data_IF_492516605721
#
_entry.id   IF_492516605721
#
_cell.length_a   1.000
_cell.length_b   1.000
_cell.length_c   1.000
_cell.angle_alpha   90.00
_cell.angle_beta   90.00
_cell.angle_gamma   90.00
#
_symmetry.space_group_name_H-M   'P 1'
#
loop_
_entity.id
_entity.type
_entity.pdbx_description
1 polymer ?
#
# COMPACT_ATOMS: atom_id res chain seq x y z
N UNK A 1 -22.92 1.39 -2.05
CA UNK A 1 -23.83 3.20 -1.99
C UNK A 1 -25.07 2.60 -3.05
N UNK A 2 -25.16 1.92 -4.28
CA UNK A 2 -25.90 1.60 -4.50
C UNK A 2 -27.14 0.86 -4.77
N UNK A 3 -26.53 -0.19 -4.10
CA UNK A 3 -27.13 -1.68 -3.59
C UNK A 3 -27.88 -0.70 -2.15
N UNK A 4 -27.83 -0.41 -1.63
CA UNK A 4 -28.18 0.01 0.06
C UNK A 4 -29.49 1.15 -0.57
N UNK A 5 -29.19 1.92 -1.48
CA UNK A 5 -30.06 2.64 -2.25
C UNK A 5 -31.28 1.73 -2.95
N UNK A 6 -31.09 1.13 -3.66
CA UNK A 6 -32.42 0.02 -4.53
C UNK A 6 -32.69 -0.84 -3.12
N UNK A 7 -32.09 -1.60 -1.96
CA UNK A 7 -32.84 -1.77 -1.03
C UNK A 7 -33.61 -1.11 -0.27
N UNK A 8 -33.75 0.41 -0.15
CA UNK A 8 -34.48 0.98 0.38
C UNK A 8 -35.40 1.28 -0.73
N UNK A 9 -35.34 2.22 -2.07
CA UNK A 9 -35.94 3.09 -2.50
C UNK A 9 -36.54 2.03 -3.69
N UNK A 10 -36.12 0.73 -4.02
CA UNK A 10 -37.11 -0.52 -4.95
C UNK A 10 -36.50 -0.25 -6.20
N UNK A 11 -35.48 0.74 -6.29
CA UNK A 11 -35.10 1.22 -7.67
C UNK A 11 -33.57 1.04 -7.70
N UNK A 12 -33.10 0.10 -8.91
CA UNK A 12 -32.16 -0.15 -9.32
C UNK A 12 -31.21 1.12 -9.93
N UNK A 13 -29.96 1.24 -10.55
CA UNK A 13 -29.10 2.22 -10.95
C UNK A 13 -27.92 1.61 -11.25
N UNK A 14 -27.71 2.19 -12.73
CA UNK A 14 -26.53 2.09 -13.58
C UNK A 14 -25.05 2.58 -12.65
N UNK A 15 -24.14 1.43 -12.23
CA UNK A 15 -22.60 1.80 -11.74
C UNK A 15 -21.88 2.05 -12.82
N UNK A 16 -21.37 3.04 -13.33
CA UNK A 16 -20.51 3.81 -14.02
C UNK A 16 -19.35 3.95 -13.43
N UNK A 17 -17.95 3.37 -13.72
CA UNK A 17 -16.41 3.27 -12.98
C UNK A 17 -15.57 3.52 -13.70
N UNK A 18 -15.06 4.27 -14.34
CA UNK A 18 -14.20 4.75 -15.56
C UNK A 18 -13.02 5.05 -14.79
N UNK A 19 -11.86 4.09 -15.49
CA UNK A 19 -10.49 4.40 -15.10
C UNK A 19 -9.68 5.76 -15.01
N UNK A 20 -10.05 6.43 -16.01
CA UNK A 20 -9.49 7.59 -16.40
C UNK A 20 -9.89 8.50 -14.90
N UNK A 21 -11.09 8.47 -14.45
CA UNK A 21 -11.54 9.45 -13.69
C UNK A 21 -11.32 8.68 -12.36
N UNK A 22 -11.14 8.09 -11.88
CA UNK A 22 -10.62 6.86 -10.85
C UNK A 22 -9.24 7.32 -10.54
N UNK A 23 -8.32 7.58 -11.77
CA UNK A 23 -6.99 7.79 -11.50
C UNK A 23 -6.58 9.18 -11.63
N UNK A 24 -7.85 10.27 -12.23
CA UNK A 24 -7.76 11.51 -12.08
C UNK A 24 -8.08 11.84 -10.40
N UNK A 25 -8.34 11.45 -9.46
CA UNK A 25 -9.11 11.37 -8.35
C UNK A 25 -7.50 10.75 -7.38
N UNK A 26 -6.47 10.43 -7.96
CA UNK A 26 -5.04 9.98 -7.57
C UNK A 26 -4.19 11.20 -7.51
N UNK A 27 -4.49 11.89 -8.91
CA UNK A 27 -3.47 13.44 -8.88
C UNK A 27 -3.26 14.12 -7.78
N UNK A 28 -4.03 13.66 -6.77
CA UNK A 28 -3.85 14.91 -5.13
C UNK A 28 -4.39 16.39 -5.80
N UNK A 29 -3.41 17.06 -5.01
CA UNK A 29 -3.42 18.55 -5.20
C UNK A 29 -2.71 18.79 -6.65
N UNK A 30 -2.27 17.80 -7.66
CA UNK A 30 -1.72 18.34 -8.68
C UNK A 30 -2.85 19.36 -9.70
N UNK A 31 -4.06 18.58 -10.15
CA UNK A 31 -4.64 19.60 -10.68
C UNK A 31 -5.44 20.80 -10.15
N UNK A 32 -5.25 21.19 -8.58
CA UNK A 32 -5.63 22.29 -7.75
C UNK A 32 -4.75 23.14 -7.91
N UNK A 33 -3.54 22.89 -7.99
CA UNK A 33 -1.84 23.54 -8.10
C UNK A 33 -2.38 24.32 -9.66
N UNK A 34 -2.62 23.74 -10.37
CA UNK A 34 -2.64 23.95 -11.97
C UNK A 34 -3.60 25.00 -11.90
N UNK A 35 -4.97 24.77 -11.48
CA UNK A 35 -6.27 25.48 -11.73
C UNK A 35 -5.57 26.77 -10.61
N UNK A 36 -4.74 27.27 -9.56
CA UNK A 36 -4.93 28.26 -8.88
C UNK A 36 -3.36 29.05 -9.48
N UNK A 37 -1.97 27.93 -9.50
CA UNK A 37 -0.84 28.87 -9.94
C UNK A 37 -0.93 28.75 -11.17
N UNK A 38 -1.34 28.04 -12.25
CA UNK A 38 -0.94 27.68 -13.74
C UNK A 38 0.32 26.87 -13.52
N UNK A 39 0.98 26.03 -12.58
CA UNK A 39 1.61 25.01 -12.80
C UNK A 39 1.81 23.88 -12.94
N UNK A 40 2.37 23.49 -13.82
CA UNK A 40 2.55 21.91 -14.75
C UNK A 40 3.02 21.28 -13.31
N UNK A 41 2.11 20.19 -13.25
CA UNK A 41 2.88 18.85 -12.80
C UNK A 41 4.00 18.00 -13.34
N UNK A 42 4.74 18.11 -12.79
CA UNK A 42 6.25 17.67 -13.20
C UNK A 42 6.63 15.93 -12.46
N UNK A 43 7.25 14.79 -13.14
CA UNK A 43 7.39 13.64 -12.03
C UNK A 43 8.69 14.13 -11.19
N UNK A 44 7.85 13.41 -10.42
CA UNK A 44 9.11 13.90 -8.63
C UNK A 44 10.26 12.66 -8.17
N UNK A 45 9.49 11.74 -9.01
CA UNK A 45 10.41 9.88 -8.66
C UNK A 45 9.79 10.01 -7.04
N UNK A 46 10.80 10.00 -5.83
CA UNK A 46 10.05 9.25 -4.69
C UNK A 46 10.15 10.47 -3.67
N UNK A 47 10.16 11.82 -4.35
CA UNK A 47 10.10 13.17 -3.44
C UNK A 47 8.72 13.19 -3.50
N UNK A 48 8.47 13.60 -2.15
CA UNK A 48 6.73 14.69 -2.67
C UNK A 48 7.30 15.77 -3.37
N UNK A 49 5.86 16.48 -3.67
CA UNK A 49 5.86 17.76 -4.51
C UNK A 49 6.30 18.52 -3.88
N UNK A 50 6.01 19.12 -2.67
CA UNK A 50 6.52 20.45 -1.40
C UNK A 50 6.63 20.54 -0.67
N UNK A 51 6.41 18.89 0.12
CA UNK A 51 6.64 18.32 1.28
C UNK A 51 8.01 17.78 2.09
N UNK A 52 9.13 17.96 2.76
CA UNK A 52 10.41 17.91 2.48
C UNK A 52 11.12 18.00 4.22
N UNK A 53 11.52 17.33 4.74
CA UNK A 53 11.90 15.65 3.61
C UNK A 53 10.86 14.67 4.21
N UNK A 54 10.04 14.07 3.12
CA UNK A 54 8.97 12.96 2.34
C UNK A 54 9.00 12.52 1.56
N UNK A 55 10.52 11.63 1.77
CA UNK A 55 10.83 10.15 0.50
C UNK A 55 11.33 9.21 1.32
N UNK A 56 11.93 8.68 0.03
CA UNK A 56 13.00 7.29 0.01
C UNK A 56 14.31 8.00 0.38
N UNK A 57 14.73 7.21 1.40
CA UNK A 57 16.12 7.33 1.38
C UNK A 57 17.26 6.06 1.18
N UNK A 58 18.19 6.07 0.62
CA UNK A 58 18.87 4.52 0.80
C UNK A 58 19.50 4.62 2.30
N UNK A 59 19.87 3.59 2.74
CA UNK A 59 20.62 2.97 3.65
C UNK A 59 21.44 1.44 3.67
N UNK A 60 22.13 1.63 4.54
CA UNK A 60 23.45 0.11 4.13
C UNK A 60 22.72 -1.18 3.57
N UNK A 61 21.80 -1.72 4.25
CA UNK A 61 21.25 -2.92 3.36
C UNK A 61 19.52 -2.45 2.71
N UNK A 62 19.30 -1.37 2.11
CA UNK A 62 18.41 -0.73 1.17
C UNK A 62 17.73 0.20 1.19
N UNK A 63 16.57 0.78 1.16
CA UNK A 63 16.06 1.98 1.52
C UNK A 63 14.92 1.80 2.35
N UNK A 64 14.78 3.26 3.24
CA UNK A 64 13.83 3.06 4.16
C UNK A 64 13.02 5.19 3.70
N UNK A 65 11.65 4.83 4.64
CA UNK A 65 10.48 5.80 3.73
C UNK A 65 11.45 6.71 4.92
N UNK A 66 11.09 8.25 4.78
CA UNK A 66 11.23 9.20 6.11
C UNK A 66 10.49 10.59 5.81
N UNK A 67 9.82 10.57 6.71
CA UNK A 67 9.23 11.62 6.96
C UNK A 67 9.16 12.38 7.96
N UNK A 68 10.37 13.15 8.22
CA UNK A 68 10.78 13.88 9.03
C UNK A 68 10.61 15.37 8.83
N UNK A 69 9.76 15.99 8.56
CA UNK A 69 9.29 17.15 7.57
C UNK A 69 9.22 18.45 8.34
N UNK A 70 8.33 18.15 9.91
CA UNK A 70 7.62 19.26 10.48
C UNK A 70 8.99 19.49 11.69
N UNK A 71 8.89 20.61 12.30
CA UNK A 71 9.71 21.39 13.48
C UNK A 71 10.32 20.21 14.31
N UNK A 72 9.34 19.49 15.45
CA UNK A 72 9.39 18.85 15.98
C UNK A 72 10.21 17.57 15.85
N UNK A 73 9.82 17.18 14.84
CA UNK A 73 10.13 15.55 13.54
C UNK A 73 11.73 16.22 13.58
N UNK A 74 11.88 17.07 12.77
CA UNK A 74 13.39 17.43 12.20
C UNK A 74 14.21 17.95 14.24
N UNK A 75 13.83 18.29 14.90
CA UNK A 75 14.79 18.46 16.21
C UNK A 75 15.00 17.38 16.23
N UNK A 76 13.66 16.06 16.92
CA UNK A 76 13.90 14.89 17.57
C UNK A 76 15.42 13.93 16.41
N UNK A 77 15.01 14.23 14.55
CA UNK A 77 16.23 13.73 13.83
C UNK A 77 17.39 14.26 14.33
N UNK A 78 17.79 15.92 14.48
CA UNK A 78 18.91 15.93 14.80
C UNK A 78 19.55 15.59 16.01
N UNK A 79 18.52 15.34 17.23
CA UNK A 79 19.33 14.84 18.31
C UNK A 79 19.47 13.29 18.27
N UNK A 80 18.97 12.47 17.36
CA UNK A 80 19.07 10.79 17.10
C UNK A 80 20.55 11.06 16.62
N UNK A 81 21.36 12.11 15.43
CA UNK A 81 21.99 12.18 15.08
C UNK A 81 23.40 13.32 15.32
N UNK A 82 23.04 13.59 17.01
CA UNK A 82 24.20 14.34 17.32
C UNK A 82 24.24 15.30 16.36
N UNK A 83 23.73 16.42 16.28
CA UNK A 83 23.60 17.67 15.01
C UNK A 83 22.49 18.64 15.68
N UNK A 84 22.45 18.78 17.25
CA UNK A 84 21.56 19.74 17.41
C UNK A 84 21.94 21.19 17.36
N UNK A 85 23.16 21.20 16.73
CA UNK A 85 23.23 22.71 16.48
C UNK A 85 22.95 23.63 15.12
N UNK A 86 22.32 22.23 14.35
CA UNK A 86 21.90 22.48 13.02
C UNK A 86 20.15 23.27 12.81
N UNK A 87 20.00 22.79 14.81
CA UNK A 87 18.46 23.37 15.01
C UNK A 87 18.42 24.70 14.97
N UNK A 88 19.55 25.59 15.22
CA UNK A 88 19.63 27.10 14.57
C UNK A 88 19.95 27.84 13.57
N UNK A 89 20.22 26.65 12.85
CA UNK A 89 20.84 27.06 11.14
C UNK A 89 19.35 27.91 10.48
N UNK A 90 20.18 29.38 10.28
CA UNK A 90 19.05 30.13 9.86
C UNK A 90 18.03 29.55 8.35
N UNK A 91 19.37 28.89 7.64
CA UNK A 91 18.68 28.26 6.20
C UNK A 91 17.98 27.15 6.52
N UNK A 92 17.54 26.52 7.35
CA UNK A 92 17.09 25.19 7.84
C UNK A 92 16.30 25.04 9.47
N UNK A 93 16.42 26.27 10.40
CA UNK A 93 15.65 25.97 11.80
C UNK A 93 14.15 25.99 11.66
N UNK A 94 13.43 26.59 10.35
CA UNK A 94 11.54 26.33 10.41
C UNK A 94 11.47 25.41 9.09
N UNK A 95 10.39 24.90 9.07
CA UNK A 95 9.71 23.67 7.98
C UNK A 95 9.32 24.71 6.75
N UNK A 96 9.35 25.67 6.52
CA UNK A 96 8.91 26.29 5.52
C UNK A 96 10.14 26.68 4.49
N UNK A 97 11.33 27.13 5.63
CA UNK A 97 12.53 26.92 5.08
C UNK A 97 13.38 25.81 4.01
N UNK A 98 12.85 24.91 5.17
CA UNK A 98 13.06 23.06 4.54
C UNK A 98 12.18 22.73 3.53
N UNK A 99 11.28 23.41 3.59
CA UNK A 99 10.36 23.18 2.05
C UNK A 99 11.60 23.52 0.68
N UNK A 100 12.07 24.74 0.49
CA UNK A 100 12.74 25.29 -0.28
C UNK A 100 13.05 23.97 -1.04
N UNK A 101 13.07 23.87 -2.38
CA UNK A 101 13.70 22.36 -3.12
C UNK A 101 15.51 22.86 -3.23
N UNK A 102 15.66 23.83 -3.48
CA UNK A 102 17.30 24.39 -3.64
C UNK A 102 17.74 24.16 -2.42
N UNK A 103 17.40 24.48 -0.87
CA UNK A 103 17.95 24.44 0.25
C UNK A 103 18.29 23.11 0.46
N UNK A 104 16.57 22.11 0.51
CA UNK A 104 16.72 21.13 0.48
C UNK A 104 17.96 20.37 -0.08
N UNK A 105 17.85 20.35 -1.42
CA UNK A 105 18.82 19.38 -2.29
C UNK A 105 19.97 19.66 -2.03
N UNK A 106 20.77 21.36 -1.76
CA UNK A 106 21.75 21.59 -1.58
C UNK A 106 22.65 21.30 0.28
N UNK A 107 21.28 21.29 0.73
CA UNK A 107 21.80 21.11 2.45
C UNK A 107 21.19 20.21 3.42
N UNK A 108 20.17 19.83 3.28
CA UNK A 108 19.38 18.84 3.74
C UNK A 108 19.51 17.15 3.59
N UNK A 109 19.19 17.18 1.83
CA UNK A 109 19.02 16.14 1.57
C UNK A 109 20.48 15.33 1.59
N UNK A 110 21.65 15.66 1.33
CA UNK A 110 22.90 15.44 1.27
C UNK A 110 23.44 14.72 3.05
N UNK A 111 22.73 15.59 4.00
CA UNK A 111 23.16 15.38 5.41
C UNK A 111 21.99 13.74 6.10
N UNK A 112 20.69 13.98 5.47
CA UNK A 112 20.40 12.77 6.04
C UNK A 112 20.71 11.55 4.83
N UNK A 113 21.00 11.18 3.81
CA UNK A 113 21.96 10.30 2.88
C UNK A 113 23.16 9.87 3.87
N UNK A 114 23.91 10.89 4.31
CA UNK A 114 25.31 10.84 4.71
C UNK A 114 24.88 10.23 5.91
N UNK A 115 23.87 9.92 6.79
CA UNK A 115 23.41 10.07 8.01
C UNK A 115 23.06 8.25 7.66
N UNK A 116 21.83 7.93 7.22
CA UNK A 116 21.11 7.05 6.44
C UNK A 116 22.30 5.93 5.83
N UNK A 117 22.69 5.99 5.18
CA UNK A 117 24.18 5.19 4.91
C UNK A 117 24.89 4.60 5.40
N UNK A 118 24.97 5.04 7.12
CA UNK A 118 25.51 4.41 8.00
C UNK A 118 24.95 3.03 8.69
N UNK A 119 23.61 2.93 8.72
CA UNK A 119 22.94 2.37 9.07
C UNK A 119 22.03 1.18 8.75
N UNK A 120 21.34 -0.03 8.86
CA UNK A 120 20.66 -0.94 8.22
C UNK A 120 18.94 -0.29 8.55
N UNK A 121 18.13 -0.55 7.83
CA UNK A 121 16.96 -0.59 7.95
C UNK A 121 16.42 -0.46 9.51
N UNK A 122 16.48 -1.55 10.04
CA UNK A 122 15.95 -1.49 11.46
C UNK A 122 16.74 -1.43 12.33
N UNK A 123 18.59 -0.76 12.12
CA UNK A 123 18.82 0.26 13.26
C UNK A 123 18.47 1.49 12.67
N UNK A 124 17.40 2.26 12.20
CA UNK A 124 17.50 3.34 11.66
C UNK A 124 16.18 3.03 12.14
N UNK A 125 14.97 1.91 11.99
CA UNK A 125 13.64 1.99 12.54
C UNK A 125 13.82 2.12 14.08
N UNK A 126 14.98 1.48 14.98
CA UNK A 126 15.16 1.18 16.21
C UNK A 126 15.40 2.83 16.92
N UNK A 127 16.24 3.62 16.15
CA UNK A 127 16.51 4.67 16.17
C UNK A 127 15.58 5.80 16.47
N UNK A 128 14.82 5.93 15.21
CA UNK A 128 13.87 6.89 14.96
C UNK A 128 12.74 6.32 15.36
N UNK A 129 12.29 5.63 15.82
CA UNK A 129 10.97 5.03 16.25
C UNK A 129 9.99 5.75 17.17
N UNK A 130 9.11 6.24 16.75
CA UNK A 130 7.90 6.94 18.07
C UNK A 130 8.75 8.27 17.99
N UNK A 131 9.65 8.82 17.03
CA UNK A 131 9.78 9.75 17.68
C UNK A 131 9.87 10.43 15.69
N UNK A 132 9.96 9.88 14.76
CA UNK A 132 9.91 10.39 13.62
C UNK A 132 9.02 9.41 12.69
N UNK A 133 8.25 9.69 11.53
CA UNK A 133 7.98 9.47 10.55
C UNK A 133 8.86 8.45 9.62
N UNK A 134 9.13 7.10 9.83
CA UNK A 134 10.30 6.34 9.63
C UNK A 134 9.66 4.89 9.25
N UNK A 135 9.84 4.10 8.00
CA UNK A 135 9.58 2.61 7.71
C UNK A 135 10.51 2.12 6.61
N UNK A 136 10.75 1.08 7.11
CA UNK A 136 11.83 0.13 6.02
C UNK A 136 10.89 -0.19 4.73
N UNK A 137 11.37 -0.43 3.65
CA UNK A 137 11.24 -0.12 2.36
C UNK A 137 11.30 -1.88 2.16
N UNK A 138 10.16 -2.80 2.33
CA UNK A 138 10.33 -4.38 1.74
C UNK A 138 10.58 -4.84 0.97
N UNK A 139 11.05 -5.67 0.51
CA UNK A 139 10.84 -6.77 -0.62
C UNK A 139 10.14 -7.46 -0.64
N UNK A 140 9.41 -8.41 -1.28
CA UNK A 140 8.53 -9.03 -1.31
C UNK A 140 8.75 -10.32 -0.70
N UNK A 141 9.88 -10.71 -0.81
CA UNK A 141 10.36 -11.95 -0.11
C UNK A 141 10.30 -11.16 2.13
N UNK A 142 11.09 -10.13 2.27
CA UNK A 142 10.32 -9.52 3.44
C UNK A 142 9.09 -10.05 3.75
N UNK A 143 8.14 -8.96 2.84
CA UNK A 143 6.84 -9.01 2.75
C UNK A 143 6.09 -10.62 3.38
N UNK A 144 6.76 -11.34 2.30
CA UNK A 144 6.33 -12.98 2.56
C UNK A 144 5.72 -13.37 3.93
N UNK A 145 7.29 -12.88 4.88
CA UNK A 145 7.79 -13.27 6.16
C UNK A 145 7.26 -12.28 7.04
N UNK A 146 7.02 -11.03 7.01
CA UNK A 146 6.46 -9.95 7.89
C UNK A 146 5.86 -11.00 8.78
N UNK A 147 5.71 -10.40 10.41
CA UNK A 147 4.57 -11.51 11.03
C UNK A 147 3.43 -10.41 11.14
N UNK A 148 3.64 -9.37 11.73
CA UNK A 148 2.48 -8.44 11.28
C UNK A 148 1.55 -9.02 10.39
N UNK A 149 1.71 -8.70 8.66
CA UNK A 149 0.81 -9.50 8.01
C UNK A 149 0.58 -10.97 8.34
N UNK A 150 1.27 -11.80 8.10
CA UNK A 150 1.07 -13.22 8.94
C UNK A 150 -0.01 -13.09 9.89
N UNK A 151 0.06 -12.30 11.18
CA UNK A 151 -0.55 -12.58 12.16
C UNK A 151 -2.16 -12.23 11.31
N UNK A 152 -2.01 -10.95 10.36
CA UNK A 152 -3.26 -10.24 10.18
C UNK A 152 -4.06 -11.02 9.20
N UNK A 153 -3.29 -12.04 9.00
CA UNK A 153 -3.58 -13.31 7.81
C UNK A 153 -4.12 -12.39 6.38
N UNK A 154 -3.04 -11.91 6.13
CA UNK A 154 -2.47 -11.00 4.69
C UNK A 154 -1.55 -11.88 3.73
N UNK A 155 -0.77 -12.54 4.53
CA UNK A 155 -0.62 -13.43 4.04
C UNK A 155 -0.71 -15.31 4.11
N UNK A 156 -1.23 -15.80 3.27
CA UNK A 156 -1.33 -17.36 3.23
C UNK A 156 -1.20 -17.89 2.68
N UNK A 157 -1.27 -19.37 3.40
CA UNK A 157 -0.39 -20.72 2.07
C UNK A 157 -2.01 -21.15 1.65
N UNK A 158 -1.68 -21.43 0.24
CA UNK A 158 -2.64 -21.86 -0.40
C UNK A 158 -2.06 -23.20 -1.22
N UNK A 159 -2.91 -24.41 -1.29
CA UNK A 159 -2.13 -25.55 -2.09
C UNK A 159 -2.33 -25.25 -3.26
N UNK A 160 -1.20 -25.50 -4.22
CA UNK A 160 -1.71 -25.68 -5.56
C UNK A 160 -1.08 -26.75 -6.42
N UNK A 161 -1.66 -27.53 -7.04
CA UNK A 161 -0.99 -28.80 -6.87
C UNK A 161 -0.10 -29.80 -6.48
N UNK A 162 0.95 -29.75 -6.36
CA UNK A 162 1.98 -30.37 -4.91
C UNK A 162 2.78 -29.41 -4.80
N UNK A 163 2.54 -28.51 -4.53
CA UNK A 163 3.54 -26.96 -3.93
C UNK A 163 1.80 -26.39 -3.08
N UNK A 164 2.96 -25.40 -2.33
CA UNK A 164 2.35 -24.66 -1.09
C UNK A 164 2.58 -23.11 -1.95
N UNK A 165 1.45 -22.32 -2.04
CA UNK A 165 1.81 -20.70 -2.57
C UNK A 165 1.40 -20.13 -1.36
N UNK A 166 2.57 -18.89 -1.69
CA UNK A 166 2.04 -17.81 -0.70
C UNK A 166 0.67 -16.96 -1.45
N UNK A 167 -0.32 -16.44 -0.96
CA UNK A 167 -1.55 -15.28 -1.95
C UNK A 167 -1.11 -14.19 -0.56
N UNK A 168 -2.40 -13.21 -0.98
CA UNK A 168 -2.62 -12.25 -0.08
C UNK A 168 -3.74 -12.31 0.66
N UNK A 169 -4.59 -12.50 1.57
CA UNK A 169 -5.67 -12.44 2.40
C UNK A 169 -6.32 -11.20 1.82
N UNK A 170 -7.79 -10.90 2.36
CA UNK A 170 -8.86 -10.02 2.65
C UNK A 170 -8.11 -9.33 3.39
N UNK A 171 -8.26 -8.16 2.58
CA UNK A 171 -8.02 -6.14 3.22
C UNK A 171 -8.86 -5.95 4.56
N UNK A 172 -10.04 -6.64 3.96
CA UNK A 172 -11.56 -5.76 4.71
C UNK A 172 -11.65 -7.20 5.60
N UNK A 173 -11.30 -6.27 7.07
CA UNK A 173 -11.47 -7.02 8.02
C UNK A 173 -12.77 -6.98 8.97
N UNK A 174 -13.63 -7.23 8.84
CA UNK A 174 -15.70 -7.63 10.02
C UNK A 174 -15.82 -8.50 10.83
N UNK A 175 -15.56 -7.07 12.13
CA UNK A 175 -15.43 -7.81 13.29
C UNK A 175 -16.36 -9.00 13.56
N UNK A 176 -17.56 -9.43 12.82
CA UNK A 176 -18.52 -10.07 13.11
C UNK A 176 -18.77 -11.09 11.79
N UNK A 177 -17.89 -11.37 11.19
CA UNK A 177 -18.17 -12.51 9.87
C UNK A 177 -16.66 -13.25 10.26
N UNK A 178 -16.73 -14.35 10.00
CA UNK A 178 -15.61 -15.21 9.52
C UNK A 178 -14.87 -14.67 8.71
N UNK A 179 -13.42 -14.91 8.57
CA UNK A 179 -12.84 -14.76 7.34
C UNK A 179 -12.96 -15.59 6.39
N UNK A 180 -13.24 -15.63 5.35
CA UNK A 180 -13.23 -16.61 4.13
C UNK A 180 -12.30 -17.13 3.90
N UNK A 181 -12.10 -18.80 3.57
CA UNK A 181 -11.44 -19.49 3.72
C UNK A 181 -10.65 -19.56 2.32
N UNK A 182 -9.65 -19.65 1.97
CA UNK A 182 -8.51 -19.63 1.27
C UNK A 182 -8.51 -20.76 0.48
N UNK A 183 -9.38 -21.13 -0.79
CA UNK A 183 -9.23 -22.57 -1.49
C UNK A 183 -8.80 -22.23 -2.84
N UNK A 184 -7.84 -23.44 -3.41
CA UNK A 184 -7.13 -23.71 -4.73
C UNK A 184 -8.71 -23.49 -5.82
N UNK A 185 -8.22 -22.77 -6.92
CA UNK A 185 -8.93 -22.94 -7.90
C UNK A 185 -9.35 -23.83 -8.41
N UNK A 186 -10.87 -23.93 -8.62
CA UNK A 186 -11.29 -25.76 -9.01
C UNK A 186 -10.47 -25.91 -10.67
N UNK A 187 -10.61 -27.89 -11.03
CA UNK A 187 -10.00 -28.03 -11.81
C UNK A 187 -11.94 -27.88 -12.68
N UNK A 188 -11.57 -27.52 -14.60
CA UNK A 188 -12.06 -27.52 -15.39
C UNK A 188 -13.11 -29.08 -14.72
N UNK A 189 -14.27 -28.36 -14.66
CA UNK A 189 -15.94 -29.35 -14.06
C UNK A 189 -15.41 -29.73 -13.03
N UNK A 190 -15.02 -29.56 -11.75
CA UNK A 190 -14.76 -30.19 -10.79
C UNK A 190 -16.11 -30.31 -9.69
N UNK A 191 -16.57 -28.78 -10.33
CA UNK A 191 -18.18 -28.91 -9.55
C UNK A 191 -19.10 -29.29 -10.43
N UNK A 192 -18.92 -29.60 -11.57
CA UNK A 192 -20.35 -29.82 -12.43
C UNK A 192 -21.30 -30.27 -11.81
N UNK A 193 -21.06 -31.68 -11.18
CA UNK A 193 -22.21 -32.81 -10.54
C UNK A 193 -22.59 -32.08 -8.87
N UNK A 194 -21.78 -31.48 -8.34
CA UNK A 194 -22.92 -30.24 -7.19
C UNK A 194 -23.37 -29.41 -7.50
N UNK A 195 -22.77 -28.65 -8.42
CA UNK A 195 -23.68 -27.36 -8.87
C UNK A 195 -24.83 -27.74 -10.04
N UNK A 196 -25.15 -28.85 -10.49
CA UNK A 196 -26.36 -29.53 -11.19
C UNK A 196 -27.07 -30.07 -10.36
N UNK A 197 -27.17 -30.51 -9.55
CA UNK A 197 -27.90 -31.47 -8.07
C UNK A 197 -28.22 -30.60 -7.06
N UNK A 198 -27.30 -29.28 -7.03
CA UNK A 198 -27.71 -28.47 -5.60
C UNK A 198 -28.45 -27.17 -6.54
N UNK A 199 -28.05 -26.73 -7.66
CA UNK A 199 -28.68 -25.72 -8.01
C UNK A 199 -29.97 -26.08 -8.75
N UNK A 200 -29.76 -27.07 -9.21
CA UNK A 200 -30.53 -27.20 -10.51
C UNK A 200 -31.68 -28.66 -10.24
N UNK A 201 -31.55 -29.38 -9.11
CA UNK A 201 -32.22 -30.26 -8.71
C UNK A 201 -32.10 -31.11 -9.65
N UNK A 202 -31.10 -31.70 -10.48
CA UNK A 202 -31.11 -32.67 -11.63
C UNK A 202 -30.52 -33.85 -11.04
N UNK A 203 -31.44 -35.26 -11.31
CA UNK A 203 -30.72 -36.20 -10.66
C UNK A 203 -29.89 -36.99 -11.29
N UNK A 204 -29.61 -38.40 -11.25
CA UNK A 204 -28.04 -39.13 -11.71
C UNK A 204 -28.04 -38.91 -13.11
N UNK A 205 -29.34 -40.13 -13.58
CA UNK A 205 -29.88 -39.92 -14.75
C UNK A 205 -29.61 -38.86 -15.81
N UNK A 206 -30.25 -37.99 -15.52
CA UNK A 206 -29.81 -36.49 -15.69
C UNK A 206 -28.58 -35.93 -16.01
N UNK A 207 -27.93 -36.06 -15.49
CA UNK A 207 -26.24 -35.86 -15.11
C UNK A 207 -25.77 -36.62 -16.19
N UNK A 208 -25.58 -37.63 -16.13
CA UNK A 208 -25.15 -39.01 -17.11
C UNK A 208 -25.72 -38.69 -18.67
N UNK A 209 -26.90 -37.85 -18.61
CA UNK A 209 -27.40 -38.05 -19.92
C UNK A 209 -26.69 -36.75 -20.71
N UNK A 210 -26.26 -36.09 -19.74
CA UNK A 210 -25.63 -34.47 -20.47
C UNK A 210 -23.97 -34.93 -20.43
N UNK A 211 -23.54 -35.48 -19.54
CA UNK A 211 -22.00 -36.31 -20.00
C UNK A 211 -21.80 -37.11 -21.27
N UNK A 212 -23.10 -38.23 -21.83
CA UNK A 212 -23.01 -38.77 -22.50
C UNK A 212 -23.11 -37.68 -24.13
N UNK A 213 -24.30 -36.63 -23.91
CA UNK A 213 -24.38 -35.84 -25.38
C UNK A 213 -23.00 -34.97 -24.92
N UNK A 214 -21.86 -34.91 -24.63
CA UNK A 214 -20.72 -33.85 -24.12
C UNK A 214 -21.23 -32.49 -23.88
N UNK A 215 -22.00 -32.38 -23.30
CA UNK A 215 -22.35 -31.17 -22.84
C UNK A 215 -22.10 -30.85 -21.31
N UNK A 216 -20.86 -31.75 -20.52
CA UNK A 216 -20.45 -31.32 -19.56
C UNK A 216 -18.91 -32.15 -19.40
#
# INVERSE_FOLDING_TARGET
MALREAEKTGIGQLVDVAQVDSTLCLTESALLRYSVDGVEATPTGNDHAFVRPYEQFSCKDGFVFFGGYNDKQWRETLKVFNCDDLASDPEIDTMHKRFNKEVYDRRIKPLINGWFSRYTKAELETMLADKVPLSPIKGIGEVASDPQLIDRKMILDMPVLNEVVKVFGNPIKLSNMAETEIRRAPKLGEDNIAILKEMLGLNNEQIEALRDSGAI
#
